data_IF_288876425098
#
_entry.id   IF_288876425098
#
_cell.length_a   1.000
_cell.length_b   1.000
_cell.length_c   1.000
_cell.angle_alpha   90.00
_cell.angle_beta   90.00
_cell.angle_gamma   90.00
#
_symmetry.space_group_name_H-M   'P 1'
#
loop_
_entity.id
_entity.type
_entity.pdbx_description
1 polymer ?
#
# COMPACT_ATOMS: atom_id res chain seq x y z
N UNK A 1 -22.92 63.90 24.27
CA UNK A 1 -23.21 63.32 22.82
C UNK A 1 -22.80 61.79 22.61
N UNK A 2 -23.31 61.44 22.09
CA UNK A 2 -23.04 59.88 21.30
C UNK A 2 -22.47 59.80 20.19
N UNK A 3 -21.22 58.93 20.30
CA UNK A 3 -20.54 58.78 18.77
C UNK A 3 -20.61 57.54 18.91
N UNK A 4 -21.39 56.77 17.45
CA UNK A 4 -21.70 56.13 16.87
C UNK A 4 -20.28 55.83 16.38
N UNK A 5 -19.10 54.83 16.60
CA UNK A 5 -18.65 54.16 15.29
C UNK A 5 -19.13 52.91 14.70
N UNK A 6 -18.93 52.66 13.60
CA UNK A 6 -19.49 51.99 12.38
C UNK A 6 -19.03 50.58 12.62
N UNK A 7 -20.06 49.50 12.28
CA UNK A 7 -19.70 47.95 12.02
C UNK A 7 -18.25 48.22 10.59
N UNK A 8 -17.28 47.34 10.83
CA UNK A 8 -16.64 46.72 9.70
C UNK A 8 -14.94 46.35 10.72
N UNK A 9 -14.98 44.95 10.91
CA UNK A 9 -13.83 43.93 10.79
C UNK A 9 -14.41 42.71 11.20
N UNK A 10 -14.73 42.43 10.62
CA UNK A 10 -15.11 40.53 10.30
C UNK A 10 -13.55 40.49 9.82
N UNK A 11 -12.44 40.01 10.74
CA UNK A 11 -11.53 39.63 10.17
C UNK A 11 -11.70 38.14 9.31
N UNK A 12 -11.94 38.51 7.78
CA UNK A 12 -11.57 37.29 6.99
C UNK A 12 -10.06 36.99 7.43
N UNK A 13 -9.29 36.51 7.78
CA UNK A 13 -7.93 36.06 8.14
C UNK A 13 -8.09 34.80 8.89
N UNK A 14 -8.16 33.62 8.45
CA UNK A 14 -8.52 32.38 8.59
C UNK A 14 -7.67 31.61 7.73
N UNK A 15 -7.28 32.55 6.44
CA UNK A 15 -5.84 31.45 5.56
C UNK A 15 -4.84 32.19 5.03
N UNK A 16 -4.19 31.96 6.07
CA UNK A 16 -2.13 32.07 5.94
C UNK A 16 -1.34 30.85 6.41
N UNK A 17 -1.26 29.77 5.60
CA UNK A 17 -0.53 28.47 6.26
C UNK A 17 0.81 29.12 6.60
N UNK A 18 0.86 28.81 8.05
CA UNK A 18 2.49 28.38 8.89
C UNK A 18 2.39 26.87 8.40
N UNK A 19 3.58 27.09 7.41
CA UNK A 19 4.09 26.00 6.23
C UNK A 19 5.41 25.68 7.26
N UNK A 20 5.75 25.55 8.49
CA UNK A 20 6.06 25.06 9.60
C UNK A 20 6.54 23.81 9.61
N UNK A 21 7.70 22.91 9.24
CA UNK A 21 7.61 21.13 9.94
C UNK A 21 7.25 21.37 11.69
N UNK A 22 6.40 20.44 12.24
CA UNK A 22 6.39 20.12 13.78
C UNK A 22 7.54 20.03 14.07
N UNK A 23 8.12 21.02 15.05
CA UNK A 23 9.21 20.47 15.93
C UNK A 23 8.94 18.91 16.92
N UNK A 24 9.65 18.30 17.15
CA UNK A 24 9.34 16.86 17.55
C UNK A 24 8.67 16.42 18.46
N UNK A 25 8.85 17.21 19.17
CA UNK A 25 8.15 17.33 20.61
C UNK A 25 6.86 17.34 20.50
N UNK A 26 6.46 18.53 19.88
CA UNK A 26 5.15 19.22 19.14
C UNK A 26 4.14 17.34 17.86
N UNK A 27 5.23 17.35 17.29
CA UNK A 27 4.68 15.86 16.76
C UNK A 27 3.90 15.17 17.83
N UNK A 28 4.84 14.50 18.64
CA UNK A 28 4.76 13.29 19.44
C UNK A 28 3.65 13.90 20.21
N UNK A 29 3.06 14.84 21.11
CA UNK A 29 1.97 15.24 21.58
C UNK A 29 0.37 15.15 20.34
N UNK A 30 0.93 15.61 19.51
CA UNK A 30 -0.16 15.30 18.21
C UNK A 30 -0.46 14.28 18.03
N UNK A 31 0.47 13.22 17.72
CA UNK A 31 0.66 12.15 17.50
C UNK A 31 -0.19 11.03 17.98
N UNK A 32 -0.58 11.46 19.47
CA UNK A 32 -0.95 10.42 21.09
C UNK A 32 -2.15 11.14 21.05
N UNK A 33 -2.68 12.26 20.47
CA UNK A 33 -3.89 12.73 21.26
C UNK A 33 -5.15 11.89 20.23
N UNK A 34 -6.02 12.34 21.46
CA UNK A 34 -7.43 11.72 21.16
C UNK A 34 -8.29 12.27 20.04
N UNK A 35 -7.63 13.91 19.92
CA UNK A 35 -8.21 14.58 18.93
C UNK A 35 -8.21 14.22 17.47
N UNK A 36 -8.79 13.80 16.37
CA UNK A 36 -8.37 13.60 15.18
C UNK A 36 -8.18 14.79 14.56
N UNK A 37 -7.92 15.74 14.90
CA UNK A 37 -7.63 17.17 13.97
C UNK A 37 -5.79 17.21 14.34
N UNK A 38 -5.64 17.01 15.80
CA UNK A 38 -4.26 16.77 15.86
C UNK A 38 -3.42 15.50 15.54
N UNK A 39 -3.97 14.29 15.14
CA UNK A 39 -3.67 13.26 14.60
C UNK A 39 -3.00 13.49 13.15
N UNK A 40 -4.61 14.05 12.50
CA UNK A 40 -4.24 14.32 11.21
C UNK A 40 -2.65 15.32 10.81
N UNK A 41 -3.26 16.50 11.90
CA UNK A 41 -1.34 17.35 11.42
C UNK A 41 -0.61 16.38 11.67
N UNK A 42 -0.55 15.44 12.68
CA UNK A 42 1.17 14.72 13.03
C UNK A 42 1.42 13.59 11.38
N UNK A 43 0.07 13.23 11.09
CA UNK A 43 0.54 12.22 9.84
C UNK A 43 0.83 13.11 8.85
N UNK A 44 0.23 13.93 8.61
CA UNK A 44 0.31 15.16 7.26
C UNK A 44 1.90 15.50 7.05
N UNK A 45 2.63 15.68 8.64
CA UNK A 45 3.75 16.36 8.13
C UNK A 45 4.81 14.88 8.71
N UNK A 46 4.24 14.07 9.16
CA UNK A 46 5.13 12.90 9.21
C UNK A 46 6.45 12.47 8.66
N UNK A 47 6.51 12.68 6.91
CA UNK A 47 7.47 12.50 6.27
C UNK A 47 8.19 14.10 5.99
N UNK A 48 7.50 15.31 6.56
CA UNK A 48 8.48 16.44 6.60
C UNK A 48 9.34 16.57 8.04
N UNK A 49 8.96 16.17 9.26
CA UNK A 49 9.39 15.65 10.37
C UNK A 49 10.79 14.65 10.12
N UNK A 50 10.51 13.31 9.42
CA UNK A 50 11.48 12.30 9.37
C UNK A 50 12.95 13.09 8.45
N UNK A 51 12.20 13.87 7.39
CA UNK A 51 13.72 14.58 6.55
C UNK A 51 14.31 15.08 7.48
N UNK A 52 13.94 15.65 8.52
CA UNK A 52 14.42 16.92 9.55
C UNK A 52 15.50 16.24 10.25
N UNK A 53 15.13 14.62 10.72
CA UNK A 53 16.22 13.88 11.50
C UNK A 53 17.72 13.32 10.89
N UNK A 54 18.41 13.91 11.90
CA UNK A 54 19.64 13.43 11.08
C UNK A 54 19.72 11.79 11.98
N UNK A 55 20.07 11.12 10.67
CA UNK A 55 19.86 9.72 10.49
C UNK A 55 21.09 9.18 11.79
N UNK A 56 22.87 9.70 11.88
CA UNK A 56 23.72 9.22 12.76
C UNK A 56 23.73 10.24 14.28
N UNK A 57 22.77 11.10 14.35
CA UNK A 57 22.46 11.89 15.72
C UNK A 57 21.17 11.63 16.06
N UNK A 58 20.10 11.51 15.59
CA UNK A 58 18.53 11.08 16.40
C UNK A 58 17.97 9.82 15.76
N UNK A 59 18.98 9.08 16.20
CA UNK A 59 18.42 7.48 15.85
C UNK A 59 17.72 7.17 17.04
N UNK A 60 17.60 7.60 18.23
CA UNK A 60 16.61 7.20 19.04
C UNK A 60 15.13 7.59 18.67
N UNK A 61 14.96 8.94 18.17
CA UNK A 61 14.07 9.74 17.57
C UNK A 61 13.19 9.04 16.30
N UNK A 62 14.64 8.46 15.86
CA UNK A 62 13.79 7.84 14.16
C UNK A 62 12.88 6.61 15.28
N UNK A 63 13.89 5.66 15.98
CA UNK A 63 13.34 4.74 16.48
C UNK A 63 11.97 4.72 17.21
N UNK A 64 11.77 6.00 17.92
CA UNK A 64 10.25 6.45 18.56
C UNK A 64 9.51 6.55 17.13
N UNK A 65 9.63 7.57 15.96
CA UNK A 65 8.81 7.58 14.84
C UNK A 65 8.50 6.35 14.35
N UNK A 66 9.35 5.80 14.27
CA UNK A 66 8.95 4.09 13.44
C UNK A 66 8.26 3.38 13.99
N UNK A 67 8.69 3.48 15.79
CA UNK A 67 7.27 2.43 16.96
C UNK A 67 6.27 3.62 17.06
N UNK A 68 6.15 5.16 16.84
CA UNK A 68 4.67 5.41 16.74
C UNK A 68 3.98 4.95 15.38
N UNK A 69 4.40 4.60 14.48
CA UNK A 69 4.00 3.80 12.56
C UNK A 69 3.28 2.48 13.49
N UNK A 70 4.01 1.63 13.84
CA UNK A 70 3.70 0.16 14.16
C UNK A 70 2.66 0.14 15.27
N UNK A 71 2.68 0.99 16.39
CA UNK A 71 1.93 0.75 17.66
C UNK A 71 0.91 1.67 17.55
N UNK A 72 0.70 2.58 17.04
CA UNK A 72 0.18 4.14 17.11
C UNK A 72 -1.08 4.02 16.07
N UNK A 73 -0.42 4.99 14.89
CA UNK A 73 -0.62 4.92 13.44
C UNK A 73 -1.27 3.80 12.89
N UNK A 74 -0.70 2.49 12.99
CA UNK A 74 -1.37 0.84 12.63
C UNK A 74 -2.25 0.87 13.04
N UNK A 75 -2.69 1.37 14.06
CA UNK A 75 -3.77 0.89 15.12
C UNK A 75 -5.24 2.17 14.98
N UNK A 76 -5.40 3.11 13.81
CA UNK A 76 -6.10 3.96 13.30
C UNK A 76 -7.09 3.41 12.58
N UNK A 77 -8.70 3.93 12.60
CA UNK A 77 -9.31 3.22 12.46
C UNK A 77 -10.20 4.30 11.72
N UNK A 78 -9.68 5.53 11.75
CA UNK A 78 -10.57 6.63 10.94
C UNK A 78 -9.91 6.36 9.39
N UNK A 79 -10.80 5.88 8.16
CA UNK A 79 -10.20 5.98 7.11
C UNK A 79 -9.65 7.13 6.43
N UNK A 80 -10.07 8.05 6.63
CA UNK A 80 -9.20 9.42 5.97
C UNK A 80 -7.68 8.98 6.51
N UNK A 81 -7.52 9.34 8.12
CA UNK A 81 -5.88 8.91 8.55
C UNK A 81 -5.36 8.17 7.95
N UNK A 82 -6.25 6.94 8.24
CA UNK A 82 -5.53 5.69 7.71
C UNK A 82 -4.88 5.85 5.76
N UNK A 83 -5.68 6.10 4.71
CA UNK A 83 -5.65 6.70 3.55
C UNK A 83 -4.31 7.68 3.66
N UNK A 84 -4.20 8.50 4.77
CA UNK A 84 -3.02 9.75 4.92
C UNK A 84 -2.24 9.63 5.13
N UNK A 85 -1.61 8.11 6.23
CA UNK A 85 -1.21 7.21 6.28
C UNK A 85 0.16 6.48 5.32
N UNK A 86 -0.82 5.99 4.56
CA UNK A 86 -0.17 4.58 3.35
C UNK A 86 0.18 5.65 2.65
N UNK A 87 0.14 6.91 2.24
CA UNK A 87 0.63 7.55 1.00
C UNK A 87 1.88 8.59 1.25
N UNK A 88 1.92 8.16 2.53
CA UNK A 88 3.29 8.89 3.14
C UNK A 88 4.31 7.76 3.55
N UNK A 89 4.05 6.38 3.34
CA UNK A 89 4.85 5.32 3.22
C UNK A 89 5.93 5.29 2.34
N UNK A 90 5.92 5.90 1.16
CA UNK A 90 6.95 6.03 -0.06
C UNK A 90 7.77 7.01 0.28
N UNK A 91 7.36 8.03 1.04
CA UNK A 91 8.59 8.95 1.42
C UNK A 91 9.13 8.61 2.35
N UNK A 92 8.75 7.68 3.38
CA UNK A 92 8.66 7.47 4.89
C UNK A 92 10.17 6.38 4.30
N UNK A 93 9.84 5.54 3.25
CA UNK A 93 11.08 4.59 2.97
C UNK A 93 12.28 5.25 2.40
N UNK A 94 12.04 6.25 1.28
CA UNK A 94 13.18 6.83 1.23
C UNK A 94 13.98 7.55 2.39
N UNK A 95 13.42 8.35 3.23
CA UNK A 95 14.14 8.32 4.62
C UNK A 95 15.20 7.41 5.31
N UNK A 96 13.92 6.66 5.76
CA UNK A 96 14.19 5.49 6.73
C UNK A 96 14.87 4.01 5.72
N UNK A 97 15.45 4.22 4.55
CA UNK A 97 16.21 3.25 4.16
C UNK A 97 17.71 3.25 4.18
N UNK A 98 17.88 4.85 4.59
CA UNK A 98 19.47 4.25 4.90
C UNK A 98 19.72 4.48 6.00
N UNK A 99 19.03 4.54 7.10
CA UNK A 99 19.25 3.56 8.34
C UNK A 99 19.54 2.04 8.76
N UNK A 100 20.68 1.36 8.21
CA UNK A 100 20.51 0.14 8.05
C UNK A 100 20.51 -0.62 9.38
N UNK A 101 20.18 -0.17 10.18
CA UNK A 101 20.52 -1.40 11.87
C UNK A 101 18.53 -1.30 11.61
N UNK A 102 17.89 -0.38 11.07
CA UNK A 102 16.39 -0.72 11.07
C UNK A 102 16.00 -1.50 10.25
N UNK A 103 16.59 -1.15 9.04
CA UNK A 103 16.16 -1.41 7.64
C UNK A 103 15.03 -2.85 7.78
N UNK A 104 15.57 -4.01 8.00
CA UNK A 104 14.53 -4.84 8.30
C UNK A 104 13.23 -4.49 8.76
N UNK A 105 13.52 -3.94 10.11
CA UNK A 105 12.09 -3.08 10.99
C UNK A 105 11.43 -2.85 9.77
N UNK A 106 11.82 -1.57 9.53
CA UNK A 106 10.88 -0.99 8.57
C UNK A 106 10.14 -1.55 7.67
N UNK A 107 10.82 -2.43 6.95
CA UNK A 107 10.59 -3.75 6.11
C UNK A 107 8.82 -3.60 6.11
N UNK A 108 9.42 -4.84 7.25
CA UNK A 108 8.06 -5.39 8.01
C UNK A 108 6.71 -4.51 8.45
N UNK A 109 6.98 -3.28 9.11
CA UNK A 109 6.29 -2.49 9.25
C UNK A 109 5.54 -1.66 8.46
N UNK A 110 6.30 -1.55 7.06
CA UNK A 110 5.71 -0.84 6.30
C UNK A 110 4.53 -1.89 5.19
N UNK A 111 5.35 -3.29 4.89
CA UNK A 111 4.96 -4.40 4.40
C UNK A 111 3.26 -4.47 5.34
N UNK A 112 3.65 -4.48 6.69
CA UNK A 112 2.72 -5.29 7.44
C UNK A 112 0.99 -3.73 7.36
N UNK A 113 2.00 -2.58 7.29
CA UNK A 113 0.54 -1.60 7.07
C UNK A 113 -0.07 -1.58 5.93
N UNK A 114 0.76 -2.02 4.41
CA UNK A 114 0.39 -1.74 3.34
C UNK A 114 -0.68 -3.43 3.06
N UNK A 115 -0.37 -4.38 4.08
CA UNK A 115 -1.12 -5.46 4.06
C UNK A 115 -2.91 -5.14 4.52
N UNK A 116 -2.10 -4.97 6.01
CA UNK A 116 -3.88 -4.38 6.41
C UNK A 116 -4.47 -3.16 6.07
N UNK A 117 -3.96 -2.04 4.77
CA UNK A 117 -4.68 -1.64 4.35
C UNK A 117 -5.67 -1.66 3.11
N UNK A 118 -5.04 -3.29 2.77
CA UNK A 118 -5.44 -3.76 1.56
C UNK A 118 -6.65 -4.66 2.52
N UNK A 119 -6.81 -5.03 3.56
CA UNK A 119 -7.80 -5.73 3.83
C UNK A 119 -9.10 -4.45 5.05
N UNK A 120 -8.51 -3.07 4.66
CA UNK A 120 -9.43 -2.03 5.10
C UNK A 120 -10.78 -2.08 4.22
N UNK A 121 -11.80 -1.91 5.25
CA UNK A 121 -13.53 -1.85 4.91
C UNK A 121 -14.08 -0.63 3.92
N UNK A 122 -12.73 0.48 3.93
CA UNK A 122 -13.08 1.76 2.94
C UNK A 122 -12.43 1.33 1.86
N UNK A 123 -12.78 1.78 1.00
CA UNK A 123 -12.73 1.82 -0.80
C UNK A 123 -11.47 2.14 -1.10
N UNK A 124 -11.32 3.58 -0.48
CA UNK A 124 -10.29 4.78 -0.55
C UNK A 124 -8.64 4.36 0.30
N UNK A 125 -8.77 3.91 1.51
CA UNK A 125 -7.85 3.15 1.69
C UNK A 125 -7.14 2.20 1.21
N UNK A 126 -7.96 1.21 0.74
CA UNK A 126 -7.64 -0.07 -0.34
C UNK A 126 -6.98 0.69 -1.80
N UNK A 127 -7.76 1.38 -1.96
CA UNK A 127 -7.29 2.07 -3.57
C UNK A 127 -5.73 2.59 -3.66
N UNK A 128 -5.95 3.50 -2.45
CA UNK A 128 -4.70 4.52 -1.76
C UNK A 128 -3.01 3.54 -1.17
N UNK A 129 -3.50 2.30 -1.04
CA UNK A 129 -2.68 0.85 -0.81
C UNK A 129 -2.08 0.02 -1.79
N UNK A 130 -2.88 -0.01 -2.72
CA UNK A 130 -2.82 -0.67 -4.48
C UNK A 130 -1.37 0.13 -5.00
N UNK A 131 -2.23 1.71 -5.19
CA UNK A 131 -1.14 2.69 -5.75
C UNK A 131 0.35 3.05 -5.28
N UNK A 132 0.37 2.69 -3.85
CA UNK A 132 1.51 2.49 -3.22
C UNK A 132 2.14 1.47 -3.75
N UNK A 133 1.78 0.36 -2.89
CA UNK A 133 2.42 -0.72 -3.76
C UNK A 133 2.74 -1.15 -5.03
N UNK A 134 1.85 -0.63 -6.06
CA UNK A 134 2.77 -0.17 -7.40
C UNK A 134 3.87 0.44 -7.50
N UNK A 135 3.87 1.73 -6.97
CA UNK A 135 4.96 2.70 -6.97
C UNK A 135 6.39 1.88 -6.53
N UNK A 136 6.27 1.73 -5.22
CA UNK A 136 7.27 0.79 -4.39
C UNK A 136 7.81 -0.54 -4.91
N UNK A 137 7.00 -1.33 -5.96
CA UNK A 137 7.04 -2.35 -6.42
C UNK A 137 8.07 -1.85 -7.74
N UNK A 138 8.05 -1.16 -8.38
CA UNK A 138 8.04 -0.22 -9.94
C UNK A 138 9.72 0.65 -9.30
N UNK A 139 9.77 1.19 -7.86
CA UNK A 139 11.02 1.60 -7.33
C UNK A 139 11.70 0.32 -6.78
N UNK A 140 11.47 -0.67 -6.43
CA UNK A 140 12.13 -1.82 -6.22
C UNK A 140 12.33 -1.88 -4.56
N UNK A 141 11.57 -0.66 -3.99
CA UNK A 141 12.02 -0.43 -2.62
C UNK A 141 11.56 -1.83 -1.70
N UNK A 142 10.25 -2.09 -2.14
CA UNK A 142 9.47 -3.57 -1.14
C UNK A 142 10.51 -5.16 -1.66
N UNK A 143 10.72 -5.41 -0.32
CA UNK A 143 11.68 -6.72 -0.72
C UNK A 143 10.67 -7.62 -1.08
N UNK A 144 11.39 -8.61 -1.56
CA UNK A 144 11.03 -9.72 -2.68
C UNK A 144 10.23 -10.70 -0.86
N UNK A 145 10.97 -10.65 -0.54
CA UNK A 145 10.80 -11.46 1.38
C UNK A 145 9.02 -11.29 1.82
N UNK A 146 8.84 -9.89 1.94
CA UNK A 146 7.89 -9.03 1.94
C UNK A 146 6.89 -9.18 1.33
N UNK A 147 7.03 -8.96 -0.22
CA UNK A 147 6.20 -9.46 -1.20
C UNK A 147 5.56 -11.01 -1.22
N UNK A 148 6.58 -11.74 -1.08
CA UNK A 148 6.30 -13.40 -1.19
C UNK A 148 5.95 -13.83 0.32
N UNK A 149 5.68 -12.88 2.00
CA UNK A 149 5.10 -13.39 2.98
C UNK A 149 3.42 -12.81 3.28
N UNK A 150 3.78 -11.32 2.68
CA UNK A 150 2.41 -10.30 3.49
C UNK A 150 1.53 -9.94 2.36
N UNK A 151 2.13 -9.32 1.32
CA UNK A 151 1.51 -8.90 0.16
C UNK A 151 0.60 -9.58 -0.36
N UNK A 152 1.66 -10.07 -1.38
CA UNK A 152 0.73 -11.28 -1.98
C UNK A 152 0.04 -12.10 -1.38
N UNK A 153 0.11 -12.68 -0.31
CA UNK A 153 -1.41 -13.64 0.52
C UNK A 153 -1.98 -13.21 0.69
N UNK A 154 -2.48 -11.64 0.98
CA UNK A 154 -3.50 -10.38 1.37
C UNK A 154 -4.13 -10.46 -0.21
N UNK A 155 -3.64 -10.32 -1.53
CA UNK A 155 -4.13 -9.86 -2.33
C UNK A 155 -4.61 -11.39 -3.14
N UNK A 156 -4.35 -12.53 -2.62
CA UNK A 156 -4.80 -14.31 -2.94
C UNK A 156 -5.93 -14.74 -2.00
N UNK A 157 -5.76 -13.79 -1.08
CA UNK A 157 -7.16 -14.08 -0.12
C UNK A 157 -8.18 -13.15 -0.81
N UNK A 158 -8.19 -12.22 -1.39
CA UNK A 158 -9.27 -11.21 -2.17
C UNK A 158 -9.49 -12.41 -3.50
N UNK A 159 -8.77 -12.44 -3.67
CA UNK A 159 -9.24 -13.16 -5.40
C UNK A 159 -9.70 -14.50 -4.88
N UNK A 160 -9.12 -15.48 -4.39
CA UNK A 160 -9.85 -16.89 -3.99
C UNK A 160 -10.55 -17.12 -2.38
N UNK A 161 -11.48 -15.98 -1.94
CA UNK A 161 -12.27 -16.40 -1.02
C UNK A 161 -13.26 -17.67 -1.01
N UNK A 162 -13.55 -18.34 -0.45
CA UNK A 162 -14.23 -19.45 -0.27
C UNK A 162 -15.93 -18.77 -0.55
N UNK A 163 -16.77 -19.61 -1.06
CA UNK A 163 -18.35 -19.02 -1.59
C UNK A 163 -18.82 -18.32 -0.30
N UNK A 164 -18.10 -18.83 0.97
CA UNK A 164 -18.65 -18.74 2.41
C UNK A 164 -18.34 -17.34 2.93
N UNK A 165 -17.43 -16.88 1.90
CA UNK A 165 -17.12 -15.35 2.76
C UNK A 165 -17.18 -14.58 1.47
N UNK A 166 -17.87 -14.85 0.28
CA UNK A 166 -17.76 -13.84 -1.02
C UNK A 166 -18.44 -13.29 -0.67
N UNK A 167 -19.39 -12.31 -0.18
CA UNK A 167 -20.18 -11.48 -0.03
C UNK A 167 -19.37 -10.23 1.00
N UNK A 168 -17.99 -10.50 1.19
CA UNK A 168 -17.54 -9.51 2.24
C UNK A 168 -16.02 -8.81 1.20
N UNK A 169 -16.19 -9.39 0.17
CA UNK A 169 -15.19 -9.10 -0.98
C UNK A 169 -16.11 -8.62 -2.66
N UNK A 170 -15.97 -7.17 -2.74
CA UNK A 170 -16.98 -7.41 -4.25
C UNK A 170 -16.04 -7.68 -4.95
N UNK A 171 -16.53 -8.00 -6.67
CA UNK A 171 -15.92 -8.27 -7.74
C UNK A 171 -14.82 -7.29 -8.56
N UNK A 172 -14.96 -5.62 -7.86
CA UNK A 172 -13.95 -4.63 -7.69
C UNK A 172 -13.03 -4.73 -7.33
N UNK A 173 -13.09 -5.36 -6.10
CA UNK A 173 -11.64 -5.75 -5.23
C UNK A 173 -11.07 -6.35 -5.35
N UNK A 174 -12.00 -7.84 -6.24
CA UNK A 174 -11.17 -8.87 -6.15
C UNK A 174 -10.23 -8.75 -7.79
N UNK A 175 -10.96 -7.53 -9.13
CA UNK A 175 -10.42 -7.09 -9.61
C UNK A 175 -9.32 -5.97 -9.53
N UNK A 176 -9.44 -5.10 -8.82
CA UNK A 176 -8.54 -4.27 -8.36
C UNK A 176 -6.96 -5.13 -7.84
N UNK A 177 -7.68 -6.29 -6.69
CA UNK A 177 -6.16 -7.35 -6.10
C UNK A 177 -6.09 -7.97 -7.30
N UNK A 178 -6.75 -8.32 -8.23
CA UNK A 178 -5.46 -9.53 -9.04
C UNK A 178 -4.52 -8.64 -10.45
N UNK A 179 -5.41 -7.42 -10.93
CA UNK A 179 -4.37 -6.68 -11.24
C UNK A 179 -3.32 -6.24 -10.87
N UNK A 180 -2.98 -5.95 -9.51
CA UNK A 180 -1.69 -5.64 -8.69
C UNK A 180 -0.95 -6.80 -8.43
N UNK A 181 -1.49 -7.87 -8.48
CA UNK A 181 -0.85 -9.73 -8.17
C UNK A 181 -0.08 -9.38 -9.37
N UNK A 182 -0.99 -9.49 -10.66
CA UNK A 182 -0.18 -9.76 -12.03
C UNK A 182 1.21 -8.81 -11.98
N UNK A 183 0.86 -7.67 -11.78
CA UNK A 183 1.91 -6.65 -12.22
C UNK A 183 2.87 -6.85 -11.38
N UNK A 184 2.93 -7.66 -9.63
CA UNK A 184 3.82 -7.92 -9.08
C UNK A 184 4.63 -8.77 -9.66
N UNK A 185 3.73 -10.32 -10.10
CA UNK A 185 4.46 -11.22 -10.27
C UNK A 185 5.35 -11.07 -12.03
N UNK A 186 4.59 -10.13 -12.96
CA UNK A 186 5.25 -9.89 -14.11
C UNK A 186 6.80 -9.03 -14.06
N UNK A 187 6.65 -8.20 -12.58
CA UNK A 187 7.98 -7.50 -12.18
C UNK A 187 9.06 -8.62 -12.26
N UNK A 188 10.28 -7.81 -12.59
CA UNK A 188 11.61 -8.71 -12.85
C UNK A 188 12.34 -8.46 -11.56
N UNK A 189 12.52 -9.17 -10.42
CA UNK A 189 12.85 -9.93 -9.32
C UNK A 189 11.94 -9.67 -8.09
N UNK A 190 11.28 -8.83 -8.46
CA UNK A 190 9.75 -9.12 -7.27
C UNK A 190 9.77 -10.00 -6.81
N UNK A 191 9.59 -11.41 -7.02
CA UNK A 191 9.37 -12.38 -6.99
C UNK A 191 10.21 -13.93 -7.56
N UNK A 192 10.31 -15.13 -6.91
CA UNK A 192 11.10 -15.87 -7.10
C UNK A 192 10.39 -16.80 -8.12
N UNK A 193 11.48 -17.26 -9.15
CA UNK A 193 10.39 -18.28 -9.91
C UNK A 193 9.75 -19.77 -9.64
N UNK A 194 10.41 -19.83 -8.11
CA UNK A 194 9.73 -20.95 -7.47
C UNK A 194 8.76 -20.56 -7.00
N UNK A 195 8.56 -19.42 -6.23
CA UNK A 195 7.29 -19.35 -5.74
C UNK A 195 5.95 -18.70 -6.37
N UNK A 196 6.06 -18.16 -7.95
CA UNK A 196 5.27 -17.85 -8.62
C UNK A 196 4.73 -19.00 -9.08
N UNK A 197 5.84 -20.41 -9.15
CA UNK A 197 5.11 -21.44 -9.96
C UNK A 197 4.21 -22.47 -8.73
N UNK A 198 4.74 -22.80 -7.69
CA UNK A 198 4.31 -22.86 -6.32
C UNK A 198 2.78 -22.50 -5.61
N UNK A 199 2.78 -21.15 -5.69
CA UNK A 199 1.71 -20.50 -5.37
C UNK A 199 1.14 -19.61 -6.75
N UNK A 200 1.40 -19.33 -7.68
CA UNK A 200 0.79 -17.99 -8.32
C UNK A 200 -0.09 -19.28 -9.71
N UNK A 201 0.76 -20.07 -10.51
CA UNK A 201 -0.09 -20.71 -11.51
C UNK A 201 -0.75 -21.67 -11.47
N UNK A 202 -0.86 -22.60 -10.80
CA UNK A 202 -2.12 -23.22 -10.12
C UNK A 202 -3.45 -22.54 -9.79
N UNK A 203 -3.19 -21.22 -9.20
CA UNK A 203 -3.95 -20.33 -8.59
C UNK A 203 -4.86 -19.59 -9.90
N UNK A 204 -3.65 -19.00 -10.57
CA UNK A 204 -3.94 -18.86 -12.12
C UNK A 204 -5.03 -19.27 -12.85
N UNK A 205 -4.81 -20.48 -12.97
CA UNK A 205 -5.56 -21.60 -13.96
C UNK A 205 -7.48 -21.60 -13.18
N UNK A 206 -7.43 -21.70 -11.92
CA UNK A 206 -8.90 -21.17 -11.16
C UNK A 206 -9.68 -20.00 -11.64
N UNK A 207 -8.46 -19.08 -11.81
CA UNK A 207 -9.51 -17.55 -12.29
C UNK A 207 -9.69 -17.50 -13.41
N UNK A 208 -8.93 -17.86 -14.12
CA UNK A 208 -9.20 -18.18 -15.79
C UNK A 208 -10.56 -18.70 -15.96
N UNK A 209 -10.99 -20.08 -15.36
CA UNK A 209 -11.97 -20.53 -15.15
C UNK A 209 -13.28 -19.95 -13.88
N UNK A 210 -12.90 -18.35 -13.32
CA UNK A 210 -13.70 -18.10 -12.90
C UNK A 210 -15.26 -17.66 -13.30
N UNK A 211 -16.20 -17.62 -12.14
CA UNK A 211 -17.99 -17.14 -13.27
C UNK A 211 -17.83 -15.69 -13.37
N UNK A 212 -16.98 -15.01 -12.73
CA UNK A 212 -17.11 -13.66 -13.17
C UNK A 212 -16.40 -13.07 -14.73
N UNK A 213 -17.30 -12.30 -15.67
CA UNK A 213 -16.78 -12.67 -16.28
C UNK A 213 -15.24 -11.34 -16.89
N UNK A 214 -15.26 -10.14 -15.74
CA UNK A 214 -14.53 -9.51 -15.32
C UNK A 214 -13.44 -10.05 -15.11
N UNK A 215 -13.47 -10.79 -14.12
CA UNK A 215 -12.08 -11.61 -13.65
C UNK A 215 -11.25 -12.25 -14.54
N UNK A 216 -12.21 -12.95 -15.43
CA UNK A 216 -11.35 -14.04 -16.69
C UNK A 216 -10.73 -12.69 -17.91
N UNK A 217 -11.66 -11.77 -18.02
CA UNK A 217 -10.70 -11.03 -19.00
C UNK A 217 -9.34 -10.21 -18.38
N UNK A 218 -9.29 -9.93 -17.44
CA UNK A 218 -8.22 -9.51 -16.42
C UNK A 218 -7.13 -10.34 -16.21
N UNK A 219 -7.43 -11.61 -16.10
CA UNK A 219 -6.24 -12.69 -16.31
C UNK A 219 -5.80 -12.97 -17.69
N UNK A 220 -6.52 -12.78 -18.97
CA UNK A 220 -5.84 -13.25 -20.28
C UNK A 220 -5.41 -11.89 -20.60
N UNK A 221 -5.72 -10.95 -20.12
CA UNK A 221 -4.90 -9.53 -20.94
C UNK A 221 -3.84 -9.10 -19.67
N UNK A 222 -3.21 -9.87 -18.77
CA UNK A 222 -2.01 -9.28 -17.75
C UNK A 222 -1.48 -10.33 -17.58
N UNK A 223 -1.77 -11.49 -18.24
CA UNK A 223 -0.25 -12.76 -17.99
C UNK A 223 -0.19 -13.41 -18.94
N UNK A 224 -0.79 -13.39 -20.35
CA UNK A 224 -0.73 -14.16 -21.41
C UNK A 224 0.12 -13.12 -22.19
N UNK A 225 0.20 -12.02 -22.23
CA UNK A 225 1.20 -11.36 -22.91
C UNK A 225 2.69 -11.48 -22.32
N UNK A 226 3.16 -11.05 -21.45
CA UNK A 226 4.45 -11.14 -20.26
C UNK A 226 5.06 -12.61 -20.46
N UNK A 227 4.00 -13.30 -20.33
CA UNK A 227 4.98 -14.55 -20.13
C UNK A 227 5.52 -15.24 -21.87
N UNK A 228 5.13 -14.56 -22.67
CA UNK A 228 5.12 -14.84 -23.91
C UNK A 228 7.03 -14.19 -24.16
N UNK A 229 7.36 -12.94 -23.44
CA UNK A 229 8.40 -12.37 -23.62
C UNK A 229 9.59 -12.87 -22.69
N UNK A 230 9.58 -13.03 -21.79
CA UNK A 230 10.56 -12.81 -20.38
C UNK A 230 11.21 -14.50 -19.48
N UNK A 231 9.56 -14.93 -19.53
CA UNK A 231 10.19 -16.46 -18.67
C UNK A 231 10.09 -17.58 -19.42
N UNK A 232 9.78 -17.70 -20.30
CA UNK A 232 9.64 -19.43 -21.24
C UNK A 232 11.21 -19.52 -21.57
N UNK A 233 11.96 -20.43 -21.33
CA UNK A 233 12.82 -21.05 -22.15
C UNK A 233 12.13 -21.08 -23.84
N UNK A 234 12.83 -20.89 -24.77
CA UNK A 234 12.12 -21.29 -25.93
C UNK A 234 11.33 -22.46 -26.48
N UNK A 235 11.48 -23.58 -25.92
CA UNK A 235 11.02 -24.56 -25.48
C UNK A 235 9.40 -25.21 -24.97
N UNK A 236 8.86 -24.61 -24.15
CA UNK A 236 7.67 -24.65 -23.84
C UNK A 236 6.84 -23.61 -24.45
N UNK A 237 6.05 -24.66 -25.48
CA UNK A 237 4.59 -23.74 -26.54
C UNK A 237 3.63 -24.24 -25.78
N UNK A 238 3.02 -22.45 -25.77
CA UNK A 238 1.99 -22.32 -24.99
C UNK A 238 0.53 -23.06 -25.95
N UNK A 239 0.64 -23.18 -26.94
CA UNK A 239 0.39 -23.81 -27.80
C UNK A 239 -0.62 -24.96 -28.21
N UNK A 240 -0.42 -25.20 -27.05
CA UNK A 240 -0.40 -27.23 -26.32
C UNK A 240 -1.75 -27.06 -25.59
N UNK A 241 -1.42 -26.01 -24.43
CA UNK A 241 -2.86 -25.55 -23.38
C UNK A 241 -3.92 -25.17 -24.16
N UNK A 242 -4.09 -24.53 -25.15
CA UNK A 242 -5.04 -23.78 -25.78
C UNK A 242 -5.47 -25.10 -26.39
N UNK A 243 -5.09 -25.98 -27.29
CA UNK A 243 -5.09 -26.92 -27.83
C UNK A 243 -6.25 -28.38 -27.43
N UNK A 244 -6.32 -28.36 -26.23
CA UNK A 244 -7.08 -29.36 -25.80
C UNK A 244 -8.41 -29.05 -25.24
N UNK A 245 -8.74 -27.57 -25.79
CA UNK A 245 -10.48 -27.53 -25.60
C UNK A 245 -11.26 -27.32 -26.71
N UNK A 246 -10.41 -28.06 -28.26
CA UNK A 246 -11.33 -28.04 -29.15
C UNK A 246 -11.92 -29.62 -29.43
N UNK A 247 -11.73 -30.36 -28.85
CA UNK A 247 -11.86 -31.95 -28.71
C UNK A 247 -12.50 -32.15 -27.79
N UNK A 248 -13.62 -31.70 -27.28
CA UNK A 248 -14.69 -32.72 -26.66
C UNK A 248 -16.00 -32.05 -26.43
#
# INVERSE_FOLDING_TARGET
MVIEFGENEFNEELEAGTTGVLHYDTFLLYARSENLSDREIAIRDLSKLSRTLNIERDQRQIEVVISLIENVFAKETDSTLCSMLVEQVPSLYVEFMAVECLLKRIHNVFSALLASALDHASDSVRKSAIGVIDSLVEQRMLPQGCLQSMICPTLFGHCYCPSDYSHYITDDQRVESLMLLCKIVTWPGALTKRWIFENFIGRYSILLQDTAFHIRKVMLASFIFKLDFDMMPRTYNISKIAAHRTST
#
